data_IF_591195259435
#
_entry.id   IF_591195259435
#
_cell.length_a   1.000
_cell.length_b   1.000
_cell.length_c   1.000
_cell.angle_alpha   90.00
_cell.angle_beta   90.00
_cell.angle_gamma   90.00
#
_symmetry.space_group_name_H-M   'P 1'
#
loop_
_entity.id
_entity.type
_entity.pdbx_description
1 polymer ?
#
# COMPACT_ATOMS: atom_id res chain seq x y z
N UNK A 1 -12.18 -0.22 0.65
CA UNK A 1 -11.16 0.34 1.45
C UNK A 1 -10.82 1.61 1.11
N UNK A 2 -11.03 2.30 -0.03
CA UNK A 2 -10.83 4.03 -0.05
C UNK A 2 -11.87 4.97 0.77
N UNK A 3 -13.43 3.74 0.83
CA UNK A 3 -14.40 4.05 1.20
C UNK A 3 -14.43 4.68 2.05
N UNK A 4 -13.76 5.33 2.91
CA UNK A 4 -13.54 6.17 4.20
C UNK A 4 -14.19 7.35 4.40
N UNK A 5 -15.08 8.02 5.42
CA UNK A 5 -15.48 9.25 5.58
C UNK A 5 -14.29 10.44 5.30
N UNK A 6 -14.57 11.15 4.40
CA UNK A 6 -13.86 12.47 3.86
C UNK A 6 -12.96 13.15 4.70
N UNK A 7 -13.75 13.17 6.15
CA UNK A 7 -13.25 14.18 7.43
C UNK A 7 -11.78 13.13 7.89
N UNK A 8 -12.58 11.67 8.00
CA UNK A 8 -10.92 10.92 8.29
C UNK A 8 -10.08 10.82 7.78
N UNK A 9 -10.06 10.82 6.03
CA UNK A 9 -9.18 11.03 5.24
C UNK A 9 -8.39 11.79 5.33
N UNK A 10 -9.04 12.85 5.52
CA UNK A 10 -8.05 14.26 5.83
C UNK A 10 -7.27 14.34 7.01
N UNK A 11 -7.61 13.63 8.01
CA UNK A 11 -7.14 13.77 9.37
C UNK A 11 -5.62 12.63 8.80
N UNK A 12 -5.93 11.96 8.06
CA UNK A 12 -4.78 11.14 8.03
C UNK A 12 -3.88 11.60 6.98
N UNK A 13 -4.08 13.06 6.34
CA UNK A 13 -3.14 13.25 5.18
C UNK A 13 -2.46 14.18 6.05
N UNK A 14 -3.68 15.08 7.15
CA UNK A 14 -2.73 16.07 8.18
C UNK A 14 -1.03 15.68 9.15
N UNK A 15 -1.73 14.32 9.53
CA UNK A 15 -0.71 13.17 10.01
C UNK A 15 -0.01 13.32 9.30
N UNK A 16 0.53 12.98 7.96
CA UNK A 16 1.41 12.58 7.23
C UNK A 16 2.38 13.68 7.04
N UNK A 17 1.61 14.95 6.13
CA UNK A 17 1.77 16.45 6.47
C UNK A 17 2.89 16.97 7.32
N UNK A 18 2.15 16.52 8.77
CA UNK A 18 2.56 17.12 9.79
C UNK A 18 4.26 16.29 10.49
N UNK A 19 4.74 15.02 9.87
CA UNK A 19 5.28 14.35 10.09
C UNK A 19 6.57 14.48 8.82
N UNK A 20 6.13 15.39 7.80
CA UNK A 20 6.95 15.60 6.87
C UNK A 20 7.18 14.67 6.17
N UNK A 21 6.16 13.40 6.10
CA UNK A 21 6.73 12.31 4.94
C UNK A 21 6.14 12.60 3.77
N UNK A 22 7.47 12.49 2.79
CA UNK A 22 7.25 12.43 1.12
C UNK A 22 7.30 11.22 0.70
N UNK A 23 6.31 10.53 0.17
CA UNK A 23 6.47 9.19 -0.54
C UNK A 23 5.73 9.26 -1.53
N UNK A 24 6.14 8.91 -2.87
CA UNK A 24 5.85 8.82 -3.68
C UNK A 24 4.00 7.55 -3.77
N UNK A 25 4.48 6.57 -3.46
CA UNK A 25 3.27 5.98 -3.06
C UNK A 25 2.33 6.29 -2.33
N UNK A 26 2.52 6.91 -1.26
CA UNK A 26 1.26 7.69 -0.12
C UNK A 26 0.93 8.67 -1.27
N UNK A 27 1.53 9.48 -1.97
CA UNK A 27 1.18 10.74 -2.29
C UNK A 27 0.05 10.14 -3.69
N UNK A 28 0.48 8.69 -4.56
CA UNK A 28 -0.35 8.71 -5.40
C UNK A 28 -1.75 8.01 -4.85
N UNK A 29 -1.61 7.76 -3.33
CA UNK A 29 -2.79 6.71 -3.08
C UNK A 29 -3.76 7.88 -2.36
N UNK A 30 -3.22 9.51 -1.81
CA UNK A 30 -4.07 10.74 -1.35
C UNK A 30 -4.27 11.15 -2.57
N UNK A 31 -3.91 11.38 -3.64
CA UNK A 31 -4.14 12.20 -5.28
C UNK A 31 -5.46 11.17 -5.57
N UNK A 32 -5.75 9.76 -5.50
CA UNK A 32 -6.82 9.11 -5.68
C UNK A 32 -8.04 9.76 -5.24
N UNK A 33 -7.69 10.48 -3.70
CA UNK A 33 -9.16 10.86 -3.49
C UNK A 33 -8.88 12.56 -3.25
N UNK A 34 -7.78 13.44 -2.89
CA UNK A 34 -7.38 14.32 -3.44
C UNK A 34 -6.94 14.79 -4.08
N UNK A 35 -7.64 15.51 -5.33
CA UNK A 35 -7.34 16.04 -6.38
C UNK A 35 -6.40 17.08 -6.53
N UNK A 36 -6.58 18.31 -5.78
CA UNK A 36 -5.79 19.44 -5.40
C UNK A 36 -4.46 19.44 -4.57
N UNK A 37 -4.16 18.14 -4.15
CA UNK A 37 -2.30 17.24 -3.63
C UNK A 37 -1.52 18.05 -4.47
N UNK A 38 -1.13 19.10 -3.62
CA UNK A 38 0.13 19.45 -4.46
C UNK A 38 1.41 18.54 -4.98
N UNK A 39 1.86 18.45 -5.78
CA UNK A 39 3.76 17.59 -6.45
C UNK A 39 4.42 17.47 -5.28
N UNK A 40 4.91 16.48 -4.69
CA UNK A 40 5.96 17.07 -3.69
C UNK A 40 7.22 16.65 -4.37
N UNK A 41 8.67 17.44 -4.26
CA UNK A 41 9.65 17.57 -5.19
C UNK A 41 10.72 16.63 -4.93
N UNK A 42 10.59 16.29 -3.61
CA UNK A 42 11.87 14.76 -3.30
C UNK A 42 11.41 14.04 -2.57
N UNK A 43 11.47 12.67 -2.62
CA UNK A 43 11.20 11.88 -1.16
C UNK A 43 12.29 12.00 0.40
N UNK A 44 11.43 11.64 1.37
CA UNK A 44 11.65 11.86 3.16
C UNK A 44 12.95 11.40 3.00
N UNK A 45 12.55 9.62 2.56
CA UNK A 45 13.46 8.67 3.43
C UNK A 45 13.73 7.80 2.42
N UNK A 46 14.82 7.16 1.79
CA UNK A 46 15.14 6.12 1.08
C UNK A 46 14.73 4.64 1.80
N UNK A 47 14.86 4.75 3.30
CA UNK A 47 14.49 2.94 3.46
C UNK A 47 13.25 2.49 3.09
N UNK A 48 11.58 3.64 2.87
CA UNK A 48 10.87 2.96 2.38
C UNK A 48 10.74 2.67 0.46
N UNK A 49 11.76 3.27 0.03
CA UNK A 49 11.86 3.05 -1.45
C UNK A 49 12.26 1.31 -1.54
N UNK A 50 13.22 0.88 -0.58
CA UNK A 50 13.69 -0.64 -1.09
C UNK A 50 12.41 -1.51 -0.21
N UNK A 51 11.59 -1.19 0.81
CA UNK A 51 10.61 -1.96 1.32
C UNK A 51 9.29 -1.69 0.39
N UNK A 52 9.07 -0.91 -0.38
CA UNK A 52 7.58 -1.23 -1.12
C UNK A 52 8.71 -0.66 -2.95
N UNK A 53 9.54 -1.16 -3.22
CA UNK A 53 10.49 -1.22 -4.77
C UNK A 53 9.51 -1.54 -5.55
N UNK A 54 9.09 -2.61 -5.53
CA UNK A 54 8.14 -3.61 -6.88
C UNK A 54 6.30 -2.68 -6.80
N UNK A 55 5.79 -2.62 -5.70
CA UNK A 55 4.97 -1.39 -5.60
C UNK A 55 5.19 -0.35 -6.40
N UNK A 56 5.88 0.51 -6.06
CA UNK A 56 6.53 1.48 -6.34
C UNK A 56 6.82 1.81 -8.03
N UNK A 57 7.55 0.96 -8.53
CA UNK A 57 7.69 0.62 -9.82
C UNK A 57 6.04 0.65 -10.60
N UNK A 58 5.60 -0.23 -9.74
CA UNK A 58 3.87 -0.75 -10.34
C UNK A 58 3.62 0.02 -10.99
N UNK A 59 3.23 1.85 -9.62
CA UNK A 59 2.59 3.01 -9.96
C UNK A 59 3.40 3.55 -11.44
N UNK A 60 4.37 3.65 -11.45
CA UNK A 60 4.45 4.26 -12.17
C UNK A 60 5.25 3.44 -14.18
N UNK A 61 4.37 2.39 -14.27
CA UNK A 61 4.64 1.62 -14.97
C UNK A 61 3.60 1.52 -16.25
N UNK A 62 3.56 1.83 -17.36
CA UNK A 62 2.64 2.12 -17.96
C UNK A 62 1.79 1.19 -19.25
N UNK A 63 2.79 -0.18 -18.91
CA UNK A 63 1.67 -1.42 -19.40
C UNK A 63 0.76 -2.02 -17.91
N UNK A 64 -0.16 -2.23 -18.14
CA UNK A 64 -0.73 -2.87 -16.96
C UNK A 64 -0.71 -4.28 -16.63
N UNK A 65 -0.11 -4.66 -17.72
CA UNK A 65 -0.20 -6.03 -17.22
C UNK A 65 1.65 -6.38 -16.86
N UNK A 66 2.39 -5.14 -16.74
CA UNK A 66 3.81 -5.73 -15.69
C UNK A 66 3.57 -4.58 -14.45
N UNK A 67 2.49 -3.58 -14.73
CA UNK A 67 2.07 -3.23 -13.08
C UNK A 67 1.32 -4.55 -12.35
N UNK A 68 0.32 -5.67 -12.91
CA UNK A 68 -0.17 -6.58 -12.54
C UNK A 68 1.31 -7.69 -11.63
N UNK A 69 2.32 -7.98 -12.72
CA UNK A 69 3.31 -8.63 -12.20
C UNK A 69 4.31 -8.18 -10.74
N UNK A 70 3.96 -6.79 -10.65
CA UNK A 70 4.88 -6.62 -10.11
C UNK A 70 4.00 -6.06 -8.58
N UNK A 71 2.89 -6.02 -8.48
CA UNK A 71 1.92 -6.39 -7.62
C UNK A 71 2.05 -7.56 -7.20
N UNK A 72 1.89 -8.32 -7.86
CA UNK A 72 2.19 -9.96 -7.81
C UNK A 72 3.57 -10.48 -7.04
N UNK A 73 4.49 -10.23 -7.66
CA UNK A 73 5.89 -9.68 -6.73
C UNK A 73 5.54 -9.49 -5.64
N UNK A 74 5.24 -8.47 -5.45
CA UNK A 74 5.18 -7.82 -3.91
C UNK A 74 4.44 -8.54 -3.21
N UNK A 75 3.47 -8.88 -3.63
CA UNK A 75 2.13 -9.34 -2.52
C UNK A 75 2.54 -11.06 -2.09
N UNK A 76 3.17 -11.83 -3.11
CA UNK A 76 2.91 -12.99 -2.84
C UNK A 76 4.35 -13.34 -2.01
N UNK A 77 5.37 -12.51 -2.06
CA UNK A 77 7.06 -12.77 -1.87
C UNK A 77 7.57 -11.30 -1.16
N UNK A 78 7.22 -10.31 -1.76
CA UNK A 78 8.56 -9.56 -1.06
C UNK A 78 7.90 -8.91 0.24
N UNK A 79 6.26 -8.56 0.42
CA UNK A 79 5.31 -7.71 1.45
C UNK A 79 6.18 -8.15 2.59
N UNK A 80 5.81 -9.49 3.07
CA UNK A 80 6.47 -9.92 4.28
C UNK A 80 7.82 -10.00 4.89
N UNK A 81 8.92 -10.36 3.84
CA UNK A 81 10.21 -10.70 3.82
C UNK A 81 10.61 -9.27 4.03
N UNK A 82 10.19 -8.27 2.95
CA UNK A 82 10.84 -6.76 3.37
C UNK A 82 10.33 -6.24 5.11
N UNK A 83 9.60 -6.37 5.34
CA UNK A 83 8.73 -6.01 6.69
C UNK A 83 9.61 -6.91 8.27
N UNK A 84 10.70 -7.84 7.47
CA UNK A 84 11.16 -8.30 8.82
C UNK A 84 12.17 -7.87 9.84
N UNK A 85 12.31 -5.98 9.58
CA UNK A 85 12.81 -5.62 10.45
C UNK A 85 11.72 -4.76 11.61
N UNK A 86 10.46 -5.07 11.49
CA UNK A 86 9.45 -4.37 11.80
C UNK A 86 8.94 -5.11 13.03
N UNK A 87 8.51 -3.73 14.20
CA UNK A 87 8.61 -4.68 15.34
C UNK A 87 6.88 -5.32 15.37
N UNK A 88 6.38 -5.81 14.69
CA UNK A 88 5.19 -6.60 14.45
C UNK A 88 5.47 -8.02 13.51
N UNK A 89 6.74 -7.67 13.45
CA UNK A 89 6.77 -9.25 12.53
C UNK A 89 7.16 -10.35 13.46
N UNK A 90 6.39 -11.74 13.04
CA UNK A 90 6.19 -12.67 13.82
C UNK A 90 5.14 -12.38 15.22
N UNK A 91 4.82 -11.65 14.97
CA UNK A 91 3.53 -10.80 16.19
C UNK A 91 2.63 -12.30 16.64
N UNK A 92 2.11 -13.01 15.69
CA UNK A 92 1.84 -14.31 16.18
C UNK A 92 1.98 -14.88 16.92
N UNK A 93 3.60 -15.25 16.90
CA UNK A 93 4.28 -16.03 17.96
C UNK A 93 4.52 -15.39 19.73
N UNK A 94 3.86 -14.04 19.36
CA UNK A 94 3.91 -13.12 20.77
C UNK A 94 2.76 -13.09 21.44
N UNK A 95 2.75 -13.80 22.99
CA UNK A 95 1.91 -14.11 24.13
C UNK A 95 0.76 -12.95 24.47
N UNK A 96 1.55 -11.71 24.11
CA UNK A 96 0.68 -10.34 24.15
C UNK A 96 -0.52 -10.30 23.14
N UNK A 97 -1.18 -11.21 22.78
CA UNK A 97 -1.88 -10.81 21.69
C UNK A 97 -1.96 -9.82 20.88
N UNK A 98 -0.88 -9.35 20.37
CA UNK A 98 -0.55 -8.08 19.75
C UNK A 98 -0.90 -8.35 18.41
N UNK A 99 -1.51 -9.35 17.85
CA UNK A 99 -1.24 -10.23 16.52
C UNK A 99 -3.20 -9.41 15.98
N UNK A 100 -2.91 -8.46 15.04
CA UNK A 100 -3.93 -7.98 14.34
C UNK A 100 -3.85 -8.77 12.79
N UNK A 101 -3.07 -9.59 12.10
CA UNK A 101 -3.16 -9.65 11.27
C UNK A 101 -2.26 -9.26 10.06
N UNK A 102 -1.74 -10.17 9.25
CA UNK A 102 -0.93 -9.76 8.10
C UNK A 102 -1.67 -9.13 7.17
N UNK A 103 -1.77 -7.60 6.73
CA UNK A 103 -2.37 -7.27 5.50
C UNK A 103 -2.00 -6.08 5.11
N UNK A 104 -1.24 -6.23 4.05
CA UNK A 104 -0.82 -5.34 2.65
C UNK A 104 -1.90 -4.51 2.21
N UNK A 105 -1.94 -3.33 3.43
CA UNK A 105 -3.30 -2.38 2.35
C UNK A 105 -2.60 -1.45 1.32
N UNK A 106 -1.78 -1.08 1.10
CA UNK A 106 -1.08 -0.55 -0.10
C UNK A 106 -1.45 -1.58 -1.49
N UNK A 107 -1.03 -2.63 -1.45
CA UNK A 107 -1.45 -3.65 -2.14
C UNK A 107 -2.85 -3.30 -2.79
N UNK A 108 -3.48 -3.40 -2.05
CA UNK A 108 -5.06 -3.09 -2.42
C UNK A 108 -5.54 -2.14 -2.41
N UNK A 109 -5.04 -1.00 -2.07
CA UNK A 109 -5.39 0.50 -2.72
C UNK A 109 -4.65 0.40 -4.07
N UNK A 110 -3.65 0.18 -4.77
CA UNK A 110 -2.98 0.37 -5.52
C UNK A 110 -3.84 -0.37 -6.78
N UNK A 111 -3.84 -1.74 -6.29
CA UNK A 111 -4.97 -2.16 -7.58
C UNK A 111 -6.15 -1.77 -7.84
N UNK A 112 -6.84 -1.84 -6.37
CA UNK A 112 -8.79 -0.82 -7.05
C UNK A 112 -8.33 1.06 -7.28
N UNK A 113 -7.21 1.52 -7.10
CA UNK A 113 -7.09 2.90 -8.24
C UNK A 113 -6.34 2.80 -9.73
N UNK A 114 -5.86 1.92 -9.42
CA UNK A 114 -5.36 1.73 -11.01
C UNK A 114 -5.85 0.64 -11.84
N UNK A 115 -7.38 -0.16 -11.44
CA UNK A 115 -8.10 -1.01 -11.88
C UNK A 115 -7.47 -2.72 -12.48
N UNK A 116 -6.65 -3.33 -11.47
CA UNK A 116 -5.77 -4.01 -11.90
C UNK A 116 -6.63 -5.21 -11.94
N UNK A 117 -6.13 -6.22 -12.85
CA UNK A 117 -6.93 -7.77 -12.62
C UNK A 117 -5.93 -8.53 -11.52
N UNK A 118 -6.19 -8.92 -10.73
CA UNK A 118 -5.91 -9.12 -9.58
C UNK A 118 -6.55 -10.86 -9.34
N UNK A 119 -7.20 -11.54 -10.21
CA UNK A 119 -7.01 -12.98 -10.63
C UNK A 119 -6.39 -14.24 -10.31
N UNK A 120 -4.88 -13.34 -10.66
CA UNK A 120 -3.66 -14.03 -10.35
C UNK A 120 -2.74 -14.21 -9.67
N UNK A 121 -3.46 -13.32 -8.47
CA UNK A 121 -2.39 -13.15 -7.01
C UNK A 121 -3.31 -12.83 -6.17
N UNK A 122 -5.20 -13.09 -6.28
CA UNK A 122 -6.26 -12.65 -5.18
C UNK A 122 -6.06 -13.32 -3.67
N UNK A 123 -5.42 -14.63 -4.08
CA UNK A 123 -4.80 -15.49 -3.35
C UNK A 123 -3.57 -15.43 -2.20
N UNK A 124 -3.07 -14.65 -2.15
CA UNK A 124 -1.30 -14.67 -2.01
C UNK A 124 -2.10 -14.28 -0.39
N UNK A 125 -1.25 -14.48 0.55
CA UNK A 125 -1.62 -14.33 1.99
C UNK A 125 -1.95 -13.33 2.71
N UNK A 126 -0.99 -12.50 1.96
CA UNK A 126 -0.49 -10.98 2.78
C UNK A 126 -1.70 -10.14 2.09
N UNK A 127 -2.18 -9.98 0.92
CA UNK A 127 -2.67 -9.54 -0.20
C UNK A 127 -4.46 -9.40 0.48
N UNK A 128 -5.10 -7.96 1.29
CA UNK A 128 -6.56 -8.24 1.31
C UNK A 128 -7.14 -8.23 0.07
N UNK A 129 -7.26 -9.25 -0.82
CA UNK A 129 -8.29 -9.00 -2.19
C UNK A 129 -10.03 -8.64 -1.94
N UNK A 130 -10.57 -9.37 -0.41
CA UNK A 130 -11.87 -9.01 -0.16
C UNK A 130 -11.93 -7.28 -0.33
N UNK A 131 -11.03 -6.42 0.06
CA UNK A 131 -11.21 -5.20 0.31
C UNK A 131 -10.83 -4.12 -1.18
N UNK A 132 -10.84 -4.94 -2.32
CA UNK A 132 -10.62 -4.63 -3.56
C UNK A 132 -12.00 -4.61 -4.28
N UNK A 133 -12.59 -5.82 -4.06
CA UNK A 133 -13.69 -5.89 -4.31
C UNK A 133 -14.81 -5.51 -3.68
N UNK A 134 -15.35 -5.19 -2.71
CA UNK A 134 -15.96 -4.59 -1.61
C UNK A 134 -16.51 -3.51 -2.70
N UNK A 135 -17.66 -3.64 -3.30
CA UNK A 135 -18.94 -2.50 -3.65
C UNK A 135 -20.00 -2.31 -2.16
N UNK A 136 -20.21 -1.50 -1.67
CA UNK A 136 -21.15 -1.17 -0.40
C UNK A 136 -21.40 -0.03 -0.60
#
# INVERSE_FOLDING_TARGET
MLDIEEDRFKKLVEIIDQDQVRDNLFEFIIQAKVKDRPPISSESYEYGLKLFGSIRKAITEADKNNSQKLVKKFACGEWYMNHRSSGWYNSHNIIHNIYFGYWSFETAAVVKIMSLDDSSFRYCKYYPGDLVHRDR
#
